data_IF_124728376262
#
_entry.id   IF_124728376262
#
_cell.length_a   1.000
_cell.length_b   1.000
_cell.length_c   1.000
_cell.angle_alpha   90.00
_cell.angle_beta   90.00
_cell.angle_gamma   90.00
#
_symmetry.space_group_name_H-M   'P 1'
#
loop_
_entity.id
_entity.type
_entity.pdbx_description
1 polymer ?
#
# COMPACT_ATOMS: atom_id res chain seq x y z
N UNK A 1 3.12 23.98 -4.73
CA UNK A 1 3.63 23.76 -3.10
C UNK A 1 3.97 22.46 -3.12
N UNK A 2 5.04 22.06 -2.16
CA UNK A 2 5.77 20.66 -1.75
C UNK A 2 5.63 19.88 -0.66
N UNK A 3 5.24 19.08 -0.67
CA UNK A 3 5.57 18.22 0.56
C UNK A 3 5.97 16.87 0.74
N UNK A 4 7.01 16.60 1.37
CA UNK A 4 7.96 15.02 1.68
C UNK A 4 7.02 13.84 2.64
N UNK A 5 6.92 12.84 2.10
CA UNK A 5 6.40 12.16 3.17
C UNK A 5 7.28 10.93 3.27
N UNK A 6 7.36 10.25 4.38
CA UNK A 6 8.02 8.69 5.13
C UNK A 6 6.87 7.59 4.87
N UNK A 7 7.21 6.60 4.59
CA UNK A 7 6.33 5.51 5.09
C UNK A 7 6.79 4.23 5.50
N UNK A 8 6.49 4.29 6.63
CA UNK A 8 7.55 3.31 8.09
C UNK A 8 6.49 2.20 7.55
N UNK A 9 7.14 0.98 7.22
CA UNK A 9 7.22 -0.64 7.34
C UNK A 9 6.85 -0.95 8.83
N UNK A 10 5.58 -0.93 9.12
CA UNK A 10 5.18 -1.56 11.05
C UNK A 10 4.15 -2.95 10.94
N UNK A 11 4.46 -3.22 11.86
CA UNK A 11 3.98 -4.91 12.24
C UNK A 11 3.14 -4.79 12.92
N UNK A 12 2.33 -4.04 13.64
CA UNK A 12 1.51 -3.74 14.51
C UNK A 12 0.04 -2.88 13.98
N UNK A 13 -0.71 -2.76 14.21
CA UNK A 13 -2.06 -2.08 14.09
C UNK A 13 -2.56 -1.05 15.17
N UNK A 14 -1.99 0.34 14.61
CA UNK A 14 -2.82 1.21 14.94
C UNK A 14 -2.66 2.10 13.94
N UNK A 15 -3.81 2.55 13.01
CA UNK A 15 -3.69 4.34 12.41
C UNK A 15 -4.04 5.23 13.87
N UNK A 16 -2.64 5.41 14.50
CA UNK A 16 -2.36 6.82 14.92
C UNK A 16 -2.23 7.63 13.84
N UNK A 17 -3.08 8.27 13.68
CA UNK A 17 -2.91 9.94 12.89
C UNK A 17 -1.91 9.98 13.68
N UNK A 18 -0.36 9.63 13.97
CA UNK A 18 0.35 10.79 14.64
C UNK A 18 0.78 11.65 14.15
N UNK A 19 -0.22 12.87 14.98
CA UNK A 19 -0.08 14.11 14.69
C UNK A 19 1.06 14.98 14.00
N UNK A 20 1.50 15.16 12.95
CA UNK A 20 2.08 15.88 12.31
C UNK A 20 3.04 16.95 12.59
N UNK A 21 4.03 16.42 13.71
CA UNK A 21 5.48 16.66 13.79
C UNK A 21 6.14 17.14 12.79
N UNK A 22 5.64 18.62 12.74
CA UNK A 22 5.92 19.47 11.21
C UNK A 22 7.67 18.91 11.57
N UNK A 23 8.25 18.14 11.05
CA UNK A 23 9.49 18.06 11.19
C UNK A 23 10.13 18.29 9.03
N UNK A 24 10.99 19.15 9.33
CA UNK A 24 11.58 19.87 7.99
C UNK A 24 13.03 19.08 7.47
N UNK A 25 12.68 18.68 6.50
CA UNK A 25 13.67 17.88 5.75
C UNK A 25 15.23 19.38 5.73
N UNK A 26 16.60 18.50 5.58
CA UNK A 26 17.08 19.39 4.82
C UNK A 26 17.04 20.80 4.08
N UNK A 27 16.05 20.33 3.25
CA UNK A 27 15.58 21.61 2.56
C UNK A 27 14.66 22.38 2.77
N UNK A 28 14.45 22.49 4.57
CA UNK A 28 13.24 23.39 4.97
C UNK A 28 12.22 22.75 3.91
N UNK A 29 11.79 22.15 3.61
CA UNK A 29 10.02 21.19 2.91
C UNK A 29 9.69 20.68 4.18
N UNK A 30 8.33 20.71 4.29
CA UNK A 30 6.98 20.07 5.28
C UNK A 30 7.32 18.86 4.63
N UNK A 31 7.99 17.95 5.97
CA UNK A 31 7.38 16.59 6.10
C UNK A 31 6.20 16.55 6.63
N UNK A 32 5.68 14.98 5.87
CA UNK A 32 4.33 14.58 7.08
C UNK A 32 4.94 13.13 6.54
N UNK A 33 5.00 12.50 8.20
CA UNK A 33 5.16 11.24 8.09
C UNK A 33 4.25 10.34 8.24
N UNK A 34 4.19 9.36 7.30
CA UNK A 34 2.71 8.25 7.35
C UNK A 34 3.39 7.00 7.61
N UNK A 35 2.70 6.37 8.85
CA UNK A 35 2.81 4.63 9.28
C UNK A 35 2.38 4.14 8.08
N UNK A 36 2.79 3.33 7.43
CA UNK A 36 2.15 2.21 6.08
C UNK A 36 2.58 0.69 5.91
N UNK A 37 1.69 -0.21 5.35
CA UNK A 37 2.49 -1.82 5.74
C UNK A 37 2.82 -1.74 3.97
N UNK A 38 3.41 -0.75 3.14
CA UNK A 38 3.79 -0.66 1.72
C UNK A 38 5.14 -1.45 1.66
N UNK A 39 5.72 -2.68 1.30
CA UNK A 39 6.93 -3.05 1.17
C UNK A 39 6.62 -3.97 -0.14
N UNK A 40 5.88 -3.98 -1.49
CA UNK A 40 6.06 -4.71 -2.71
C UNK A 40 5.84 -3.32 -3.34
N UNK A 41 6.91 -3.62 -4.15
CA UNK A 41 6.84 -1.86 -5.48
C UNK A 41 5.53 -2.28 -6.36
N UNK A 42 5.61 -3.81 -6.49
CA UNK A 42 4.44 -4.32 -7.62
C UNK A 42 2.87 -3.48 -7.00
N UNK A 43 2.55 -4.00 -5.87
CA UNK A 43 1.43 -3.90 -5.05
C UNK A 43 1.43 -2.37 -4.61
N UNK A 44 2.51 -1.56 -4.87
CA UNK A 44 2.60 0.00 -5.00
C UNK A 44 2.07 0.53 -5.79
N UNK A 45 2.51 0.26 -7.24
CA UNK A 45 1.95 0.23 -8.26
C UNK A 45 0.62 0.25 -8.58
N UNK A 46 0.21 -1.29 -8.37
CA UNK A 46 -0.93 -1.01 -8.57
C UNK A 46 -1.94 0.00 -7.58
N UNK A 47 -2.34 -0.18 -6.28
CA UNK A 47 -2.55 0.48 -5.37
C UNK A 47 -2.49 1.90 -6.18
N UNK A 48 -1.93 3.04 -6.63
CA UNK A 48 -1.63 3.74 -6.88
C UNK A 48 -2.29 3.73 -8.22
N UNK A 49 -2.35 3.02 -9.09
CA UNK A 49 -3.60 3.10 -10.04
C UNK A 49 -5.12 2.69 -9.91
N UNK A 50 -5.24 2.09 -8.62
CA UNK A 50 -6.41 1.96 -7.72
C UNK A 50 -7.02 3.62 -7.79
N UNK A 51 -6.27 4.22 -7.42
CA UNK A 51 -6.32 5.38 -7.15
C UNK A 51 -6.72 6.55 -8.21
N UNK A 52 -6.69 6.27 -9.26
CA UNK A 52 -6.61 6.61 -10.41
C UNK A 52 -5.42 7.51 -11.04
N UNK A 53 -4.58 7.19 -10.34
CA UNK A 53 -3.17 7.64 -10.48
C UNK A 53 -2.39 7.40 -12.16
N UNK A 54 -1.86 7.91 -12.54
CA UNK A 54 -0.63 6.97 -13.98
C UNK A 54 0.43 7.06 -13.15
N UNK A 55 1.05 5.52 -13.64
CA UNK A 55 2.16 5.12 -12.71
C UNK A 55 3.34 4.87 -13.92
N UNK A 56 4.36 5.30 -13.22
CA UNK A 56 5.76 5.03 -14.10
C UNK A 56 6.45 4.34 -13.01
N UNK A 57 7.02 3.41 -13.78
CA UNK A 57 8.25 2.85 -12.40
C UNK A 57 9.73 2.53 -13.29
N UNK A 58 10.59 3.23 -12.67
CA UNK A 58 11.74 3.28 -13.09
C UNK A 58 12.71 2.57 -12.08
N UNK A 59 13.97 2.34 -12.25
CA UNK A 59 14.78 0.97 -10.99
C UNK A 59 14.93 2.03 -10.07
N UNK A 60 14.15 1.33 -8.79
CA UNK A 60 13.95 1.53 -7.62
C UNK A 60 12.58 2.87 -6.94
N UNK A 61 12.40 3.64 -8.29
CA UNK A 61 11.61 4.57 -8.15
C UNK A 61 10.01 4.54 -8.75
N UNK A 62 9.07 4.85 -8.29
CA UNK A 62 7.62 4.86 -8.81
C UNK A 62 7.26 6.58 -9.16
N UNK A 63 6.64 6.78 -9.99
CA UNK A 63 6.17 7.89 -9.93
C UNK A 63 4.64 7.90 -10.26
N UNK A 64 3.57 9.01 -9.73
CA UNK A 64 2.57 8.88 -9.92
C UNK A 64 1.66 9.97 -10.19
N UNK A 65 1.30 9.97 -10.95
CA UNK A 65 0.55 11.58 -11.50
C UNK A 65 -0.87 11.15 -11.53
N UNK A 66 -1.68 12.59 -10.71
CA UNK A 66 -3.05 12.54 -10.84
C UNK A 66 -3.22 14.14 -11.05
N UNK A 67 -4.14 14.17 -11.38
CA UNK A 67 -4.57 15.63 -11.53
C UNK A 67 -4.12 16.83 -10.97
N UNK A 68 -3.22 17.49 -11.28
CA UNK A 68 -2.41 18.36 -10.28
C UNK A 68 -1.62 18.56 -9.52
N UNK A 69 -1.34 17.14 -9.58
CA UNK A 69 -0.28 16.88 -8.16
C UNK A 69 0.29 15.64 -8.58
N UNK A 70 1.33 15.81 -8.81
CA UNK A 70 2.55 14.59 -8.74
C UNK A 70 3.07 13.88 -7.78
N UNK A 71 3.22 12.60 -7.27
CA UNK A 71 4.28 12.46 -6.55
C UNK A 71 5.14 11.65 -6.97
N UNK A 72 6.71 11.37 -6.70
CA UNK A 72 7.69 10.33 -6.70
C UNK A 72 8.02 9.70 -4.98
N UNK A 73 8.08 8.43 -5.61
CA UNK A 73 8.45 7.61 -4.51
C UNK A 73 9.65 6.94 -4.99
N UNK A 74 10.59 6.65 -3.76
CA UNK A 74 12.05 6.10 -3.38
C UNK A 74 12.14 5.68 -2.56
N UNK A 75 12.65 4.59 -2.89
CA UNK A 75 13.21 3.67 -1.30
C UNK A 75 14.78 4.35 -0.70
N UNK A 76 14.42 4.42 0.30
CA UNK A 76 16.04 4.74 1.30
C UNK A 76 16.50 3.58 1.34
N UNK A 77 17.87 3.68 1.97
CA UNK A 77 18.73 2.59 2.20
C UNK A 77 18.22 1.53 3.54
N UNK A 78 17.42 1.96 3.81
CA UNK A 78 16.47 0.88 4.68
C UNK A 78 15.12 0.28 4.56
N UNK A 79 15.07 0.48 3.29
CA UNK A 79 13.91 -0.40 2.39
C UNK A 79 12.48 0.54 2.59
N UNK A 80 12.56 1.84 3.04
CA UNK A 80 11.67 2.46 3.56
C UNK A 80 11.15 3.21 2.26
N UNK A 81 10.19 3.20 2.00
CA UNK A 81 9.18 4.22 0.80
C UNK A 81 8.88 5.85 1.19
N UNK A 82 9.74 6.61 0.73
CA UNK A 82 10.11 8.23 0.67
C UNK A 82 9.18 8.67 -0.43
N UNK A 83 7.66 9.57 -0.16
CA UNK A 83 7.09 9.93 -1.35
C UNK A 83 7.22 11.45 -1.25
N UNK A 84 7.45 11.98 -1.85
CA UNK A 84 7.59 13.52 -2.58
C UNK A 84 6.53 13.71 -3.80
N UNK A 85 5.39 14.81 -2.74
CA UNK A 85 4.13 15.73 -3.37
C UNK A 85 4.44 16.59 -3.67
N UNK A 86 4.48 17.18 -4.68
CA UNK A 86 4.15 18.34 -5.73
C UNK A 86 3.50 18.88 -6.49
N UNK A 87 2.82 19.73 -6.70
CA UNK A 87 1.82 20.43 -7.40
C UNK A 87 0.83 21.24 -6.56
N UNK A 88 -0.55 21.01 -7.01
CA UNK A 88 -1.73 21.87 -6.24
C UNK A 88 -2.12 20.72 -4.92
N UNK A 89 -0.54 20.96 -4.11
CA UNK A 89 -1.09 19.83 -2.80
C UNK A 89 -0.65 20.37 -1.74
N UNK A 90 -1.45 20.93 -0.53
CA UNK A 90 -1.36 20.87 0.76
C UNK A 90 -1.53 19.91 1.39
N UNK A 91 -1.22 19.81 3.07
CA UNK A 91 -1.12 18.65 3.81
C UNK A 91 -2.35 18.04 3.91
N UNK A 92 -3.72 18.56 4.10
CA UNK A 92 -4.91 18.26 4.01
C UNK A 92 -5.20 16.93 2.98
N UNK A 93 -4.52 17.61 1.60
CA UNK A 93 -4.54 16.70 0.75
C UNK A 93 -3.97 15.58 0.27
N UNK A 94 -2.40 15.86 0.87
CA UNK A 94 -1.39 14.74 0.72
C UNK A 94 -1.61 14.08 1.86
N UNK A 95 -2.55 14.17 3.04
CA UNK A 95 -2.83 13.23 3.67
C UNK A 95 -3.75 12.37 3.01
N UNK A 96 -4.60 12.98 2.59
CA UNK A 96 -5.59 12.42 2.07
C UNK A 96 -5.22 11.44 0.61
N UNK A 97 -4.79 11.83 -0.27
CA UNK A 97 -4.20 11.29 -0.87
C UNK A 97 -3.25 9.52 -0.65
N UNK A 98 -2.55 10.09 0.67
CA UNK A 98 -2.13 8.85 1.14
C UNK A 98 -2.63 7.79 1.49
N UNK A 99 -3.67 8.18 2.80
CA UNK A 99 -4.87 7.21 2.93
C UNK A 99 -5.63 6.33 2.24
N UNK A 100 -5.85 7.36 0.68
CA UNK A 100 -6.15 6.47 -0.39
C UNK A 100 -5.56 5.16 -0.72
N UNK A 101 -4.05 5.81 -0.82
CA UNK A 101 -3.00 4.67 -1.26
C UNK A 101 -2.57 3.31 -0.32
N UNK A 102 -3.12 3.80 0.84
CA UNK A 102 -2.56 3.06 1.87
C UNK A 102 -3.95 2.01 2.23
N UNK A 103 -5.29 2.37 1.76
CA UNK A 103 -6.81 1.31 1.65
C UNK A 103 -6.23 0.89 0.43
N UNK A 104 -6.21 1.32 -0.80
CA UNK A 104 -5.95 0.81 -2.00
C UNK A 104 -4.64 -0.22 -2.20
N UNK A 105 -3.76 -0.16 -1.40
CA UNK A 105 -2.63 -1.10 -0.98
C UNK A 105 -3.03 -2.50 -0.16
N UNK A 106 -3.82 -2.20 0.94
CA UNK A 106 -4.11 -3.04 1.90
C UNK A 106 -5.22 -4.35 0.84
N UNK A 107 -6.09 -3.80 0.26
CA UNK A 107 -6.78 -4.25 -0.97
C UNK A 107 -6.14 -5.38 -1.68
N UNK A 108 -4.65 -4.85 -2.39
CA UNK A 108 -3.58 -5.17 -3.49
C UNK A 108 -3.24 -7.07 -2.44
N UNK A 109 -2.95 -6.47 -1.49
CA UNK A 109 -1.93 -7.25 -0.69
C UNK A 109 -3.31 -8.65 -0.24
N UNK A 110 -4.60 -8.14 -0.04
CA UNK A 110 -5.55 -9.36 0.52
C UNK A 110 -5.44 -9.94 -0.78
N UNK A 111 -5.55 -9.29 -1.90
CA UNK A 111 -5.95 -10.00 -3.17
C UNK A 111 -4.88 -11.75 -3.61
N UNK A 112 -3.85 -10.22 -3.35
CA UNK A 112 -2.37 -11.20 -4.09
C UNK A 112 -2.38 -12.67 -2.75
N UNK A 113 -2.79 -11.78 -1.71
CA UNK A 113 -2.70 -13.49 -0.21
C UNK A 113 -3.36 -14.57 -0.37
N UNK A 114 -5.05 -13.85 -1.08
CA UNK A 114 -6.03 -15.03 -1.70
C UNK A 114 -5.29 -15.83 -2.63
N UNK A 115 -4.95 -14.88 -3.68
CA UNK A 115 -4.53 -15.81 -4.98
C UNK A 115 -3.37 -16.81 -4.55
N UNK A 116 -2.10 -16.51 -3.54
CA UNK A 116 -1.91 -17.02 -3.25
C UNK A 116 -1.90 -18.41 -2.41
N UNK A 117 -2.81 -18.40 -1.44
CA UNK A 117 -3.75 -19.39 -1.20
C UNK A 117 -4.19 -20.27 -1.59
N UNK A 118 -5.19 -19.53 -2.79
CA UNK A 118 -5.87 -21.31 -3.98
C UNK A 118 -4.62 -21.74 -4.53
N UNK A 119 -3.37 -21.14 -4.86
CA UNK A 119 -2.61 -22.26 -5.96
C UNK A 119 -1.83 -22.52 -5.14
N UNK A 120 -1.64 -22.55 -3.59
CA UNK A 120 -1.02 -23.17 -3.14
C UNK A 120 -1.86 -24.29 -2.20
N UNK A 121 -2.94 -24.22 -2.01
CA UNK A 121 -3.82 -25.08 -1.22
C UNK A 121 -3.88 -26.72 -2.05
N UNK A 122 -4.05 -26.66 -3.41
CA UNK A 122 -3.68 -28.14 -3.80
C UNK A 122 -2.25 -28.60 -3.58
N UNK A 123 -1.14 -27.90 -3.67
CA UNK A 123 -0.01 -28.49 -3.33
C UNK A 123 0.41 -29.20 -1.83
N UNK A 124 -1.08 -28.31 -0.87
CA UNK A 124 -0.74 -28.64 0.61
C UNK A 124 -2.08 -29.59 1.01
N UNK A 125 -2.41 -30.19 -0.17
CA UNK A 125 -3.94 -31.29 0.13
C UNK A 125 -4.90 -30.67 0.47
N UNK A 126 -5.12 -29.43 0.34
CA UNK A 126 -6.36 -28.83 0.64
C UNK A 126 -7.37 -28.47 -0.56
N UNK A 127 -8.38 -28.16 -0.84
CA UNK A 127 -9.21 -27.93 -1.47
C UNK A 127 -10.27 -27.09 -1.01
N UNK A 128 -9.91 -25.65 -1.84
CA UNK A 128 -10.93 -24.40 -1.75
C UNK A 128 -12.55 -25.15 -1.88
N UNK A 129 -13.12 -24.72 -0.67
CA UNK A 129 -14.61 -25.69 -0.92
C UNK A 129 -15.72 -24.19 -0.98
N UNK A 130 -15.20 -23.00 -0.23
CA UNK A 130 -16.00 -21.65 -0.14
C UNK A 130 -15.20 -20.54 -0.12
N UNK A 131 -15.40 -19.45 -1.08
CA UNK A 131 -15.14 -18.21 -0.84
C UNK A 131 -16.44 -17.18 -0.42
N UNK A 132 -16.33 -16.54 0.43
CA UNK A 132 -17.03 -15.53 0.59
C UNK A 132 -16.02 -13.92 0.72
N UNK A 133 -16.88 -12.78 0.60
CA UNK A 133 -16.37 -11.65 0.38
C UNK A 133 -17.49 -10.93 1.57
N UNK A 134 -17.36 -10.58 2.39
CA UNK A 134 -18.11 -9.62 3.23
C UNK A 134 -17.95 -8.21 2.94
N UNK A 135 -19.21 -7.69 3.69
CA UNK A 135 -20.14 -6.17 3.31
C UNK A 135 -18.52 -5.33 3.91
N UNK A 136 -17.41 -5.37 4.88
CA UNK A 136 -16.46 -5.00 5.09
C UNK A 136 -15.02 -5.41 3.96
N UNK A 137 -15.36 -6.10 3.21
CA UNK A 137 -13.92 -6.62 2.24
C UNK A 137 -13.23 -7.06 2.73
N UNK A 138 -13.91 -7.98 3.93
CA UNK A 138 -13.19 -9.18 4.11
C UNK A 138 -13.15 -10.26 3.50
N UNK A 139 -12.07 -11.55 3.46
CA UNK A 139 -12.33 -12.50 2.43
C UNK A 139 -12.47 -13.56 3.36
N UNK A 140 -13.45 -14.13 3.22
CA UNK A 140 -13.69 -15.24 4.02
C UNK A 140 -12.99 -16.98 3.00
N UNK A 141 -11.75 -17.47 3.27
CA UNK A 141 -11.67 -19.14 2.42
C UNK A 141 -12.06 -20.27 3.31
N UNK A 142 -12.64 -21.74 3.08
CA UNK A 142 -12.79 -22.62 3.85
C UNK A 142 -12.28 -23.75 2.95
N UNK A 143 -11.14 -24.39 3.68
CA UNK A 143 -10.38 -25.60 2.89
C UNK A 143 -10.70 -26.99 3.43
N UNK A 144 -11.27 -27.63 2.49
CA UNK A 144 -11.36 -29.04 3.07
C UNK A 144 -10.30 -29.78 2.68
N UNK A 145 -9.86 -30.62 4.01
CA UNK A 145 -8.37 -31.93 3.77
C UNK A 145 -8.56 -32.66 3.04
N UNK A 146 -8.04 -32.69 1.64
CA UNK A 146 -8.25 -34.22 0.79
C UNK A 146 -7.51 -35.10 1.94
N UNK A 147 -8.14 -36.04 2.47
CA UNK A 147 -8.51 -37.10 3.16
C UNK A 147 -7.44 -37.93 2.07
N UNK A 148 -6.44 -38.42 2.47
CA UNK A 148 -6.12 -40.10 2.03
C UNK A 148 -6.76 -41.24 2.07
N UNK A 149 -7.80 -41.55 1.13
CA UNK A 149 -8.21 -42.26 0.79
C UNK A 149 -7.56 -44.10 1.54
N UNK A 150 -8.13 -43.93 2.65
CA UNK A 150 -7.42 -45.33 3.33
C UNK A 150 -8.15 -46.95 2.27
#
# INVERSE_FOLDING_TARGET
MSISLILLPLAVASVAAAHAATDRDDEGRTVCQVRTRMRDENLLAAALRDTGATVTAEAGALSADWAGVRAEFRRDADEIWSAHLTGDVDEARATAIVQAVDAAYGRQVQRAVVERLRDRAPVAGLRLESEQVAEDTSVRLVFAVEGRSA
#
